data_IF_335903908863
#
_entry.id   IF_335903908863
#
_cell.length_a   1.000
_cell.length_b   1.000
_cell.length_c   1.000
_cell.angle_alpha   90.00
_cell.angle_beta   90.00
_cell.angle_gamma   90.00
#
_symmetry.space_group_name_H-M   'P 1'
#
loop_
_entity.id
_entity.type
_entity.pdbx_description
1 polymer ?
#
# COMPACT_ATOMS: atom_id res chain seq x y z
N UNK A 1 -7.44 -19.48 -10.96
CA UNK A 1 -7.01 -19.20 -12.13
C UNK A 1 -6.80 -17.43 -11.97
N UNK A 2 -8.15 -17.08 -11.22
CA UNK A 2 -8.51 -15.33 -11.04
C UNK A 2 -7.49 -15.07 -10.05
N UNK A 3 -7.84 -15.88 -8.41
CA UNK A 3 -7.16 -15.59 -7.48
C UNK A 3 -5.24 -15.88 -7.97
N UNK A 4 -4.92 -16.53 -8.87
CA UNK A 4 -3.49 -16.76 -9.18
C UNK A 4 -2.65 -15.54 -9.58
N UNK A 5 -3.83 -14.80 -10.70
CA UNK A 5 -3.50 -14.13 -11.46
C UNK A 5 -3.46 -12.62 -10.37
N UNK A 6 -4.54 -12.39 -9.61
CA UNK A 6 -4.63 -11.36 -8.52
C UNK A 6 -3.19 -11.47 -7.52
N UNK A 7 -2.94 -12.27 -7.21
CA UNK A 7 -2.07 -12.69 -6.03
C UNK A 7 -0.69 -12.07 -7.03
N UNK A 8 -0.23 -12.65 -8.39
CA UNK A 8 0.84 -11.87 -8.88
C UNK A 8 1.06 -10.85 -9.17
N UNK A 9 0.15 -9.95 -8.94
CA UNK A 9 -0.40 -8.26 -8.76
C UNK A 9 -0.36 -7.89 -7.52
N UNK A 10 -0.47 -8.22 -6.01
CA UNK A 10 -0.38 -7.99 -5.04
C UNK A 10 0.53 -6.62 -4.59
N UNK A 11 -0.05 -5.56 -3.53
CA UNK A 11 0.54 -4.27 -3.78
C UNK A 11 1.12 -3.95 -5.13
N UNK A 12 0.43 -3.82 -6.02
CA UNK A 12 0.53 -3.07 -6.92
C UNK A 12 -0.49 -2.19 -7.78
N UNK A 13 -0.39 -1.39 -9.02
CA UNK A 13 -1.58 -0.64 -8.90
C UNK A 13 -2.02 -1.54 -10.38
N UNK A 14 -1.88 -2.39 -10.52
CA UNK A 14 -2.25 -3.32 -11.76
C UNK A 14 -3.96 -3.17 -12.00
N UNK A 15 -3.95 -2.79 -13.34
CA UNK A 15 -5.30 -2.71 -13.92
C UNK A 15 -5.91 -4.36 -13.59
N UNK A 16 -7.19 -3.88 -14.02
CA UNK A 16 -8.35 -5.16 -14.58
C UNK A 16 -7.52 -5.51 -15.37
N UNK A 17 -7.43 -4.66 -16.81
CA UNK A 17 -7.19 -5.48 -17.87
C UNK A 17 -5.51 -6.27 -18.25
N UNK A 18 -5.01 -6.04 -17.03
CA UNK A 18 -4.05 -6.91 -16.77
C UNK A 18 -3.95 -8.22 -16.27
N UNK A 19 -4.92 -7.96 -15.20
CA UNK A 19 -5.57 -9.18 -14.15
C UNK A 19 -6.54 -10.59 -15.94
N UNK A 20 -7.08 -9.79 -16.69
CA UNK A 20 -8.05 -10.39 -18.05
C UNK A 20 -7.04 -11.33 -18.86
N UNK A 21 -5.98 -10.06 -18.86
CA UNK A 21 -5.07 -10.53 -19.74
C UNK A 21 -4.18 -11.76 -19.45
N UNK A 22 -3.73 -11.69 -18.29
CA UNK A 22 -3.47 -13.14 -17.76
C UNK A 22 -4.35 -14.28 -17.66
N UNK A 23 -5.90 -14.00 -17.06
CA UNK A 23 -5.95 -15.08 -17.33
C UNK A 23 -6.47 -15.67 -18.29
N UNK A 24 -6.83 -14.78 -19.40
CA UNK A 24 -7.64 -15.58 -20.92
C UNK A 24 -6.29 -15.81 -21.35
N UNK A 25 -5.13 -15.46 -21.51
CA UNK A 25 -4.29 -16.20 -21.67
C UNK A 25 -3.70 -18.30 -21.01
N UNK A 26 -4.37 -18.12 -20.40
CA UNK A 26 -4.53 -19.55 -19.65
C UNK A 26 -5.74 -19.91 -19.47
N UNK A 27 -6.93 -19.56 -19.27
CA UNK A 27 -8.03 -20.15 -19.03
C UNK A 27 -9.11 -20.38 -20.62
N UNK A 28 -8.69 -19.60 -21.59
CA UNK A 28 -9.99 -19.18 -22.46
C UNK A 28 -10.59 -17.90 -22.58
N UNK A 29 -11.35 -17.51 -23.00
CA UNK A 29 -12.27 -16.03 -23.50
C UNK A 29 -12.89 -15.71 -21.97
N UNK A 30 -12.69 -14.37 -21.54
CA UNK A 30 -13.01 -13.86 -20.25
C UNK A 30 -13.37 -12.66 -21.14
N UNK A 31 -14.68 -12.17 -20.33
CA UNK A 31 -14.78 -10.48 -20.27
C UNK A 31 -14.64 -9.71 -19.59
N UNK A 32 -14.44 -8.29 -19.79
CA UNK A 32 -14.22 -6.95 -18.13
C UNK A 32 -15.38 -7.23 -17.49
N UNK A 33 -16.85 -7.45 -17.64
CA UNK A 33 -18.10 -7.80 -16.75
C UNK A 33 -18.19 -8.94 -16.18
N UNK A 34 -17.43 -9.90 -16.79
CA UNK A 34 -17.38 -11.50 -16.07
C UNK A 34 -16.00 -11.60 -15.11
N UNK A 35 -15.08 -10.72 -15.60
CA UNK A 35 -13.88 -10.93 -14.01
C UNK A 35 -14.54 -9.45 -13.04
N UNK A 36 -15.19 -8.85 -13.20
CA UNK A 36 -15.51 -8.13 -12.47
C UNK A 36 -16.38 -8.78 -11.38
N UNK A 37 -17.19 -9.64 -11.73
CA UNK A 37 -18.37 -10.15 -11.36
C UNK A 37 -17.64 -11.11 -10.16
N UNK A 38 -16.60 -11.85 -10.62
CA UNK A 38 -15.49 -12.94 -9.93
C UNK A 38 -14.93 -11.83 -8.58
N UNK A 39 -14.53 -10.67 -9.42
CA UNK A 39 -13.56 -9.79 -8.25
C UNK A 39 -14.21 -9.29 -7.37
N UNK A 40 -15.76 -8.81 -7.53
CA UNK A 40 -16.45 -8.37 -6.17
C UNK A 40 -17.50 -9.32 -5.80
N UNK A 41 -17.31 -10.56 -6.25
CA UNK A 41 -17.77 -12.15 -5.43
C UNK A 41 -16.36 -11.97 -4.15
N UNK A 42 -15.08 -12.34 -4.88
CA UNK A 42 -14.15 -12.44 -3.62
C UNK A 42 -14.01 -11.37 -2.51
N UNK A 43 -14.42 -10.06 -3.40
CA UNK A 43 -14.38 -8.87 -2.26
C UNK A 43 -15.46 -9.02 -0.96
N UNK A 44 -16.95 -9.36 -1.85
CA UNK A 44 -17.57 -9.68 -0.74
C UNK A 44 -16.96 -10.83 0.16
N UNK A 45 -16.88 -11.83 -0.04
CA UNK A 45 -16.40 -13.22 0.89
C UNK A 45 -14.98 -12.41 2.19
N UNK A 46 -14.19 -11.50 1.69
CA UNK A 46 -13.42 -11.12 2.54
C UNK A 46 -11.87 -11.42 1.92
N UNK A 47 -12.31 -12.47 0.70
CA UNK A 47 -10.55 -12.36 0.15
C UNK A 47 -9.68 -11.34 -0.04
N UNK A 48 -9.91 -10.40 -1.21
CA UNK A 48 -9.35 -9.24 -0.84
C UNK A 48 -10.39 -8.36 -0.80
N UNK A 49 -9.03 -7.13 -0.52
CA UNK A 49 -9.61 -5.93 -0.11
C UNK A 49 -8.50 -4.41 -0.40
N UNK A 50 -8.90 -3.83 -1.88
CA UNK A 50 -8.26 -3.24 -2.10
C UNK A 50 -8.11 -1.75 -1.69
N UNK A 51 -7.18 -1.37 -1.65
CA UNK A 51 -6.69 0.33 -1.18
C UNK A 51 -6.74 1.30 -2.00
N UNK A 52 -7.40 2.23 -1.28
CA UNK A 52 -7.82 3.41 -2.47
C UNK A 52 -6.77 4.17 -2.08
N UNK A 53 -6.28 5.13 -3.38
CA UNK A 53 -5.95 6.51 -3.33
C UNK A 53 -5.90 7.47 -2.10
N UNK A 54 -5.19 7.79 -1.79
CA UNK A 54 -5.26 9.30 -0.77
C UNK A 54 -5.08 10.73 -1.84
N UNK A 55 -5.46 11.74 -1.09
CA UNK A 55 -5.18 12.94 -1.62
C UNK A 55 -5.22 14.00 -0.63
N UNK A 56 -4.38 14.93 -0.59
CA UNK A 56 -4.85 16.11 0.54
C UNK A 56 -5.66 16.70 0.41
N UNK A 57 -6.22 17.26 -0.95
CA UNK A 57 -7.33 17.72 -1.01
C UNK A 57 -8.91 16.60 -1.40
N UNK A 58 -9.35 16.99 -0.29
CA UNK A 58 -10.82 15.89 0.18
C UNK A 58 -11.82 16.16 -1.26
N UNK A 59 -11.52 17.34 -1.81
CA UNK A 59 -12.40 17.96 -3.19
C UNK A 59 -11.78 17.59 -4.14
N UNK A 60 -10.28 16.53 -4.38
CA UNK A 60 -10.02 16.60 -5.81
C UNK A 60 -10.59 15.46 -6.79
N UNK A 61 -10.64 15.91 -7.41
CA UNK A 61 -11.41 14.89 -8.72
C UNK A 61 -10.47 13.79 -9.34
N UNK A 62 -8.85 14.01 -8.91
CA UNK A 62 -7.94 12.98 -9.12
C UNK A 62 -7.89 11.77 -8.48
N UNK A 63 -8.40 11.58 -7.20
CA UNK A 63 -8.69 10.73 -6.11
C UNK A 63 -9.34 9.61 -6.68
N UNK A 64 -10.45 10.16 -7.38
CA UNK A 64 -11.47 9.56 -7.65
C UNK A 64 -11.19 8.81 -8.72
N UNK A 65 -10.13 9.62 -10.10
CA UNK A 65 -9.80 8.44 -11.21
C UNK A 65 -8.29 7.30 -10.68
N UNK A 66 -7.76 8.02 -9.48
CA UNK A 66 -6.77 7.09 -9.36
C UNK A 66 -7.08 5.50 -9.22
N UNK A 67 -6.28 4.54 -9.87
CA UNK A 67 -6.22 2.74 -9.41
C UNK A 67 -6.54 2.81 -8.25
N UNK A 68 -7.27 1.69 -7.58
CA UNK A 68 -6.40 1.25 -6.32
C UNK A 68 -5.38 0.14 -6.69
N UNK A 69 -5.25 0.08 -5.52
CA UNK A 69 -3.78 -1.00 -5.02
C UNK A 69 -4.37 -1.95 -4.26
N UNK A 70 -3.92 -3.18 -5.44
CA UNK A 70 -4.26 -4.87 -5.39
C UNK A 70 -3.87 -5.33 -4.03
N UNK A 71 -4.60 -5.47 -2.76
CA UNK A 71 -4.58 -6.27 -1.84
C UNK A 71 -5.56 -7.37 -0.88
N UNK A 72 -5.09 -8.44 -0.74
CA UNK A 72 -5.47 -9.28 -0.01
C UNK A 72 -6.20 -9.17 1.37
N UNK A 73 -6.93 -9.71 1.92
CA UNK A 73 -7.20 -9.45 3.63
C UNK A 73 -6.49 -9.79 4.29
N UNK A 74 -5.67 -11.21 4.00
CA UNK A 74 -4.36 -11.84 4.63
C UNK A 74 -3.49 -12.27 3.35
N UNK A 75 -2.26 -11.64 3.31
CA UNK A 75 -1.27 -11.83 2.58
C UNK A 75 -1.10 -13.70 2.44
N UNK A 76 -1.40 -14.23 3.50
CA UNK A 76 -1.13 -16.31 3.39
C UNK A 76 -1.84 -16.52 2.01
N UNK A 77 -3.00 -15.86 2.01
CA UNK A 77 -4.22 -16.55 0.82
C UNK A 77 -3.10 -15.92 -0.44
N UNK A 78 -2.41 -15.31 -0.83
CA UNK A 78 -2.00 -14.63 -2.09
C UNK A 78 -0.53 -15.82 -2.20
N UNK A 79 -0.06 -16.13 -1.06
CA UNK A 79 1.19 -17.12 -0.92
C UNK A 79 0.65 -18.33 -1.08
N UNK A 80 -0.81 -18.66 -0.94
CA UNK A 80 -1.57 -20.47 -1.07
C UNK A 80 -1.80 -20.38 -2.60
N UNK A 81 -2.05 -18.75 -3.23
CA UNK A 81 -2.60 -19.04 -4.53
C UNK A 81 -1.54 -18.50 -5.57
N UNK A 82 -0.62 -18.41 -5.23
CA UNK A 82 0.66 -18.95 -6.42
C UNK A 82 1.66 -19.72 -5.49
N UNK A 83 1.02 -20.91 -4.95
CA UNK A 83 2.13 -21.70 -4.51
C UNK A 83 3.17 -22.30 -4.03
N UNK A 84 3.80 -20.40 -3.45
CA UNK A 84 4.72 -20.36 -2.51
C UNK A 84 5.12 -21.01 -1.62
N UNK A 85 6.35 -21.15 -1.08
CA UNK A 85 6.87 -21.65 0.65
C UNK A 85 7.63 -20.52 0.71
N UNK A 86 7.62 -20.37 2.28
CA UNK A 86 8.82 -20.11 2.94
C UNK A 86 10.26 -19.76 2.04
N UNK A 87 10.99 -20.50 1.84
CA UNK A 87 12.22 -21.23 1.23
C UNK A 87 11.80 -19.90 0.00
N UNK A 88 10.90 -20.07 -0.88
CA UNK A 88 11.11 -19.48 -2.11
C UNK A 88 11.05 -17.88 -2.21
N UNK A 89 10.35 -17.36 -0.87
CA UNK A 89 9.80 -15.86 -0.58
C UNK A 89 11.73 -15.94 -0.08
N UNK A 90 12.49 -16.32 0.65
CA UNK A 90 13.90 -16.04 0.69
C UNK A 90 14.79 -15.89 -0.32
N UNK A 91 14.42 -16.56 -0.98
CA UNK A 91 15.16 -16.26 -2.52
C UNK A 91 14.56 -15.39 -3.39
N UNK A 92 13.39 -14.99 -3.82
CA UNK A 92 13.03 -14.13 -4.49
C UNK A 92 12.29 -12.82 -2.93
N UNK A 93 13.43 -11.86 -2.91
CA UNK A 93 12.70 -10.71 -2.29
C UNK A 93 11.89 -9.44 -2.23
N UNK A 94 11.83 -10.09 -4.09
CA UNK A 94 10.96 -8.52 -4.29
C UNK A 94 9.42 -9.46 -4.41
N UNK A 95 9.40 -10.24 -4.42
CA UNK A 95 7.86 -11.04 -4.44
C UNK A 95 7.64 -10.92 -2.81
N UNK A 96 8.58 -11.41 -2.14
CA UNK A 96 8.68 -11.16 -0.69
C UNK A 96 8.00 -10.00 -0.31
N UNK A 97 8.97 -8.88 -0.58
CA UNK A 97 8.50 -7.63 -0.17
C UNK A 97 7.19 -6.79 -0.50
N UNK A 98 6.82 -7.71 -1.74
CA UNK A 98 5.37 -7.05 -1.83
C UNK A 98 4.28 -7.84 -0.62
N UNK A 99 4.62 -9.30 -0.70
CA UNK A 99 3.54 -9.79 0.28
C UNK A 99 4.03 -9.02 1.64
N UNK A 100 5.13 -8.79 2.45
CA UNK A 100 5.05 -7.80 3.18
C UNK A 100 4.92 -6.88 3.46
N UNK A 101 4.60 -5.88 2.58
CA UNK A 101 3.58 -4.42 2.12
C UNK A 101 1.79 -5.20 2.48
N UNK A 102 1.56 -6.01 1.75
CA UNK A 102 0.06 -6.54 2.16
C UNK A 102 -0.10 -6.79 3.63
N UNK A 103 1.00 -7.59 4.20
CA UNK A 103 1.07 -7.45 5.80
C UNK A 103 1.02 -6.43 6.35
N UNK A 104 1.93 -5.62 6.40
CA UNK A 104 1.91 -3.92 6.72
C UNK A 104 0.45 -3.41 6.39
N UNK A 105 0.03 -3.26 5.50
CA UNK A 105 -1.73 -2.24 5.19
C UNK A 105 -2.40 -3.39 5.89
N UNK A 106 -2.74 -4.62 5.99
CA UNK A 106 -3.37 -5.47 6.86
C UNK A 106 -3.14 -5.00 8.65
N UNK A 107 -1.95 -4.78 9.19
CA UNK A 107 -2.16 -4.78 10.40
C UNK A 107 -2.30 -3.12 10.93
N UNK A 108 -2.05 -2.74 9.97
CA UNK A 108 -2.63 -0.93 10.39
C UNK A 108 -4.25 -0.65 10.21
N UNK A 109 -4.49 -1.55 9.43
CA UNK A 109 -6.17 -1.15 9.19
C UNK A 109 -6.87 -1.48 10.30
N UNK A 110 -5.95 -3.21 10.63
CA UNK A 110 -6.58 -3.70 12.19
C UNK A 110 -6.32 -2.46 13.27
N UNK A 111 -4.94 -2.21 13.68
CA UNK A 111 -4.48 -1.81 14.52
C UNK A 111 -5.03 -0.23 14.45
N UNK A 112 -5.25 0.85 13.31
CA UNK A 112 -5.90 1.65 13.88
C UNK A 112 -7.62 1.74 13.86
N UNK A 113 -7.84 0.79 13.14
CA UNK A 113 -9.45 0.73 13.71
C UNK A 113 -10.18 1.38 14.81
N UNK A 114 -10.00 1.55 16.36
CA UNK A 114 -10.00 1.46 17.40
C UNK A 114 -10.01 3.35 17.59
N UNK A 115 -9.03 3.86 16.36
CA UNK A 115 -8.95 5.43 16.44
C UNK A 115 -9.65 5.54 15.27
N UNK A 116 -10.24 5.36 14.43
CA UNK A 116 -11.16 5.74 13.26
C UNK A 116 -10.06 5.68 12.15
N UNK A 117 -9.50 4.95 12.21
CA UNK A 117 -7.69 5.11 11.11
C UNK A 117 -8.38 4.64 10.11
N UNK A 118 -7.62 5.22 8.85
CA UNK A 118 -8.41 4.86 7.58
C UNK A 118 -6.57 4.50 6.43
N UNK A 119 -6.72 3.85 6.41
CA UNK A 119 -5.51 3.18 5.44
C UNK A 119 -6.07 3.31 3.94
N UNK A 120 -4.94 4.24 3.10
CA UNK A 120 -4.83 4.67 1.85
C UNK A 120 -3.31 4.63 1.33
N UNK A 121 -3.15 5.04 -0.51
CA UNK A 121 -1.44 5.20 -0.72
C UNK A 121 -1.73 5.85 -1.11
N UNK A 122 -0.61 6.90 -1.37
CA UNK A 122 -0.40 7.85 -1.98
C UNK A 122 0.83 7.53 -3.46
N UNK A 123 0.23 8.65 -4.56
CA UNK A 123 1.03 7.92 -5.70
C UNK A 123 0.76 9.23 -6.76
N UNK A 124 1.54 9.95 -7.01
CA UNK A 124 1.72 11.43 -8.14
C UNK A 124 2.15 10.77 -9.63
N UNK A 125 2.21 11.77 -10.72
CA UNK A 125 2.28 11.21 -11.59
C UNK A 125 4.01 11.73 -12.16
N UNK A 126 4.64 11.63 -11.03
CA UNK A 126 5.95 12.08 -10.94
C UNK A 126 6.68 10.41 -10.67
N UNK A 127 5.85 10.11 -9.97
CA UNK A 127 6.11 8.31 -9.59
C UNK A 127 6.81 8.71 -7.99
N UNK A 128 6.31 9.62 -7.59
CA UNK A 128 6.69 9.81 -6.26
C UNK A 128 5.42 9.70 -4.97
N UNK A 129 5.38 8.55 -4.09
CA UNK A 129 4.70 7.91 -3.54
C UNK A 129 4.97 7.42 -2.15
N UNK A 130 3.76 7.48 -1.20
CA UNK A 130 3.86 6.70 -0.13
C UNK A 130 3.22 5.39 -0.16
N UNK A 131 3.39 3.93 0.24
CA UNK A 131 3.12 2.87 0.30
C UNK A 131 1.78 3.08 1.05
N UNK A 132 1.74 3.24 2.59
CA UNK A 132 0.57 4.00 2.73
C UNK A 132 0.60 5.28 3.25
N UNK A 133 -0.68 5.73 4.18
CA UNK A 133 -1.22 6.57 3.77
C UNK A 133 -2.08 6.58 5.42
N UNK A 134 -1.80 6.73 6.53
CA UNK A 134 -2.75 6.35 7.72
C UNK A 134 -3.12 7.95 7.53
N UNK A 135 -4.73 7.67 8.27
CA UNK A 135 -5.28 9.08 8.59
C UNK A 135 -6.22 8.80 9.18
N UNK A 136 -6.48 9.85 10.43
CA UNK A 136 -7.76 10.20 11.37
C UNK A 136 -8.49 10.71 10.62
N UNK A 137 -9.75 10.36 11.53
CA UNK A 137 -10.81 11.53 11.59
C UNK A 137 -10.74 12.87 11.47
N UNK A 138 -10.30 13.04 12.64
CA UNK A 138 -9.22 14.54 12.85
C UNK A 138 -8.30 15.39 12.13
N UNK A 139 -8.14 14.79 11.07
CA UNK A 139 -7.00 15.18 9.80
C UNK A 139 -5.98 15.05 10.06
N UNK A 140 -5.09 14.35 11.41
CA UNK A 140 -4.09 13.87 11.28
C UNK A 140 -3.89 12.88 10.55
N UNK A 141 -2.72 12.25 10.01
CA UNK A 141 -1.99 11.81 8.92
C UNK A 141 -0.40 11.56 9.48
N UNK A 142 -0.87 10.05 9.13
CA UNK A 142 1.42 9.51 8.73
C UNK A 142 1.26 9.08 7.47
N UNK A 143 2.41 9.41 6.71
CA UNK A 143 2.98 8.44 5.47
C UNK A 143 4.09 7.71 5.85
N UNK A 144 3.72 6.61 5.39
CA UNK A 144 4.20 5.02 5.33
C UNK A 144 4.92 4.33 4.54
N UNK A 145 6.14 4.12 4.67
CA UNK A 145 6.85 3.23 3.59
C UNK A 145 7.17 2.14 4.34
N UNK A 146 7.25 1.10 3.60
CA UNK A 146 7.24 -0.45 4.02
C UNK A 146 8.64 -0.70 3.15
N UNK A 147 9.55 -1.09 4.26
CA UNK A 147 10.81 -2.11 3.65
C UNK A 147 11.26 -2.74 4.36
N UNK A 148 11.39 -4.34 3.47
CA UNK A 148 11.95 -5.60 4.36
C UNK A 148 12.81 -5.56 4.62
N UNK A 149 14.28 -5.27 4.13
CA UNK A 149 15.08 -5.09 4.17
C UNK A 149 16.06 -3.76 5.34
N UNK A 150 17.31 -3.36 5.97
CA UNK A 150 17.70 -2.17 6.43
C UNK A 150 18.61 -1.55 5.15
N UNK A 151 18.64 -1.98 3.51
CA UNK A 151 19.52 -1.46 2.94
C UNK A 151 18.32 -0.13 2.37
N UNK A 152 17.17 -0.36 2.40
CA UNK A 152 16.27 0.38 1.23
C UNK A 152 15.75 1.64 2.38
N UNK A 153 15.85 1.45 3.54
CA UNK A 153 15.65 2.62 4.40
C UNK A 153 15.73 3.94 4.60
N UNK A 154 16.96 4.12 3.81
CA UNK A 154 17.10 5.80 3.42
C UNK A 154 16.67 5.83 2.38
N UNK A 155 16.29 5.38 1.15
CA UNK A 155 15.43 5.38 -0.30
C UNK A 155 14.32 5.95 0.42
N UNK A 156 13.25 5.10 1.27
CA UNK A 156 12.16 4.97 1.80
C UNK A 156 11.78 6.39 2.73
N UNK A 157 12.69 6.92 3.64
CA UNK A 157 13.17 8.10 4.05
C UNK A 157 13.10 9.25 3.29
N UNK A 158 13.68 9.07 2.21
CA UNK A 158 13.75 10.22 1.31
C UNK A 158 12.71 10.74 0.63
N UNK A 159 11.90 9.42 0.12
CA UNK A 159 10.62 9.57 -0.38
C UNK A 159 9.40 10.28 0.82
N UNK A 160 9.80 10.07 1.69
CA UNK A 160 8.55 10.41 2.74
C UNK A 160 8.77 11.99 3.03
N UNK A 161 10.13 12.49 3.12
CA UNK A 161 10.82 13.76 3.13
C UNK A 161 10.51 14.65 1.96
N UNK A 162 10.50 14.00 0.74
CA UNK A 162 10.33 14.96 -0.59
C UNK A 162 8.46 15.23 -0.61
N UNK A 163 7.89 14.15 -0.47
CA UNK A 163 6.78 14.39 0.27
C UNK A 163 6.25 15.34 1.30
N UNK A 164 6.80 15.42 1.93
CA UNK A 164 6.32 16.43 2.85
C UNK A 164 6.69 18.10 2.44
N UNK A 165 8.07 17.98 1.74
CA UNK A 165 8.27 19.45 1.66
C UNK A 165 8.17 19.50 0.19
N UNK A 166 7.02 18.35 -0.79
CA UNK A 166 5.87 19.18 -1.48
C UNK A 166 4.76 19.63 -1.04
N UNK A 167 4.37 19.20 -0.17
CA UNK A 167 2.91 19.85 0.46
C UNK A 167 3.46 21.17 1.01
N UNK A 168 4.87 21.49 1.90
CA UNK A 168 5.48 22.77 2.39
C UNK A 168 5.48 23.86 1.25
N UNK A 169 6.21 23.50 0.22
CA UNK A 169 6.06 24.34 -1.15
C UNK A 169 4.93 25.15 -1.22
N UNK A 170 4.17 23.44 -1.31
CA UNK A 170 2.46 23.97 -2.04
C UNK A 170 1.67 25.01 -1.01
N UNK A 171 2.19 25.26 0.23
CA UNK A 171 1.23 26.17 1.29
C UNK A 171 2.18 27.62 1.30
N UNK A 172 3.76 27.19 0.99
CA UNK A 172 4.17 28.91 0.77
C UNK A 172 4.07 29.17 -0.51
N UNK A 173 3.61 28.63 -1.23
CA UNK A 173 3.01 29.49 -2.46
C UNK A 173 1.99 30.12 -2.30
N UNK A 174 1.16 29.84 -1.32
CA UNK A 174 -0.20 30.24 -0.87
C UNK A 174 -1.61 29.94 -2.00
N UNK A 175 -0.92 28.49 -2.53
CA UNK A 175 -1.98 28.09 -3.37
C UNK A 175 -3.22 27.16 -2.77
N UNK A 176 -2.42 26.36 -1.84
CA UNK A 176 -3.19 25.48 -0.88
C UNK A 176 -2.61 25.61 0.32
N UNK A 177 -3.65 25.67 1.23
CA UNK A 177 -3.77 25.15 2.84
C UNK A 177 -4.04 23.71 3.68
N UNK A 178 -2.86 22.88 2.96
CA UNK A 178 -2.97 21.70 3.42
C UNK A 178 -2.27 20.81 4.68
N UNK A 179 -2.61 20.13 5.26
CA UNK A 179 -1.89 20.00 6.83
C UNK A 179 -0.61 19.21 6.20
N UNK A 180 0.55 19.45 6.88
CA UNK A 180 0.97 18.27 6.76
C UNK A 180 1.27 17.85 7.41
N UNK A 181 2.34 16.23 6.95
CA UNK A 181 2.22 14.93 7.92
C UNK A 181 2.62 15.06 9.16
N UNK A 182 1.96 14.39 9.97
CA UNK A 182 1.80 14.12 11.46
C UNK A 182 3.22 13.55 12.11
N UNK A 183 3.38 12.29 11.41
CA UNK A 183 4.52 11.23 11.61
C UNK A 183 5.19 10.93 10.24
N UNK A 184 6.30 11.10 9.86
CA UNK A 184 6.73 9.80 9.02
C UNK A 184 7.52 8.55 9.28
N UNK A 185 7.27 7.50 8.81
CA UNK A 185 7.51 6.22 9.35
C UNK A 185 7.54 5.12 8.02
N UNK A 186 9.40 4.41 8.24
CA UNK A 186 9.46 3.70 7.36
C UNK A 186 9.08 2.60 8.71
N UNK A 187 8.25 1.15 8.04
CA UNK A 187 7.74 0.14 8.71
C UNK A 187 8.72 -1.00 8.34
N UNK A 188 9.39 -1.97 9.02
CA UNK A 188 10.88 -2.60 8.28
C UNK A 188 10.11 -3.94 9.06
N UNK A 189 10.88 -5.16 8.50
CA UNK A 189 10.63 -6.90 8.71
C UNK A 189 12.52 -6.57 9.77
N UNK A 190 13.12 -5.81 10.29
CA UNK A 190 13.86 -5.57 11.24
C UNK A 190 13.64 -6.02 12.51
N UNK A 191 14.81 -4.98 13.47
CA UNK A 191 14.47 -5.74 15.03
C UNK A 191 14.84 -4.33 15.26
N UNK A 192 15.34 -3.61 15.06
CA UNK A 192 15.72 -2.38 15.28
C UNK A 192 14.96 -1.15 15.27
N UNK A 193 13.99 -0.39 16.39
CA UNK A 193 13.30 0.76 16.22
C UNK A 193 13.74 1.77 16.70
N UNK A 194 14.16 2.93 16.02
CA UNK A 194 14.89 4.19 16.11
C UNK A 194 14.70 5.25 15.48
N UNK A 195 14.40 6.50 16.00
CA UNK A 195 14.65 7.86 15.43
C UNK A 195 15.45 8.44 14.69
N UNK A 196 15.25 8.88 13.37
CA UNK A 196 16.62 9.13 12.22
C UNK A 196 16.76 10.28 12.91
N UNK A 197 17.50 11.23 12.50
CA UNK A 197 18.27 12.57 12.55
C UNK A 197 17.54 13.68 12.09
N UNK A 198 16.50 13.04 10.67
CA UNK A 198 15.51 13.59 10.21
C UNK A 198 14.67 13.84 10.74
N UNK A 199 13.92 13.28 11.89
CA UNK A 199 12.60 12.96 12.58
C UNK A 199 12.09 11.87 11.78
N UNK A 200 12.29 11.47 10.76
CA UNK A 200 11.72 10.00 10.26
C UNK A 200 11.92 8.54 11.44
N UNK A 201 11.16 8.38 11.64
CA UNK A 201 10.65 6.96 12.51
C UNK A 201 10.39 5.63 11.65
N UNK A 202 11.79 4.84 12.49
CA UNK A 202 12.16 2.96 11.51
C UNK A 202 11.53 2.38 13.13
N UNK A 203 10.35 1.51 12.55
CA UNK A 203 9.30 0.88 13.36
C UNK A 203 9.61 -0.62 12.62
N UNK A 204 10.06 -1.26 13.54
CA UNK A 204 9.89 -3.17 12.99
C UNK A 204 8.14 -3.17 13.06
N UNK A 205 7.76 -3.87 11.92
CA UNK A 205 6.08 -4.52 12.56
C UNK A 205 6.04 -4.91 13.44
N UNK A 206 6.81 -5.93 14.02
CA UNK A 206 6.75 -6.60 15.56
C UNK A 206 6.59 -5.70 16.99
N UNK A 207 6.82 -4.40 16.79
CA UNK A 207 6.58 -3.52 17.51
C UNK A 207 5.37 -2.56 17.79
N UNK A 208 4.32 -2.88 16.11
CA UNK A 208 2.90 -2.10 16.38
C UNK A 208 2.18 -3.76 17.21
N UNK A 209 0.93 -2.85 17.51
CA UNK A 209 -0.04 -3.04 18.28
C UNK A 209 -0.78 -2.50 18.39
N UNK A 210 -2.34 -2.84 19.05
CA UNK A 210 -3.48 -1.83 19.51
C UNK A 210 -3.54 -1.62 20.49
#
# INVERSE_FOLDING_TARGET
MILRSYARNISTLAKKSNILKDVTANAGSMTIPTLDSYLNALEKLFVIEDVEAWCPAIRSATTIRSGKKREFTDPSIAVAAMGLTPEYLEQDLKTFGFIFECLCIRDLKVYSSALGGKVSYYHDRSDLGADCVLHLSDGRYALIEFKLGSCEIEEGAQHLLQIKQLVQAANASGKTNLREPDLLMVITGGELAYTRPDGVKIIPIGCLRD
#
